data_IF_647493516777
#
_entry.id   IF_647493516777
#
_cell.length_a   1.000
_cell.length_b   1.000
_cell.length_c   1.000
_cell.angle_alpha   90.00
_cell.angle_beta   90.00
_cell.angle_gamma   90.00
#
_symmetry.space_group_name_H-M   'P 1'
#
loop_
_entity.id
_entity.type
_entity.pdbx_description
1 polymer ?
#
# COMPACT_ATOMS: atom_id res chain seq x y z
N UNK A 1 -21.31 5.81 -3.64
CA UNK A 1 -21.41 4.19 -2.94
C UNK A 1 -20.76 3.36 -4.18
N UNK A 2 -20.97 3.81 -5.23
CA UNK A 2 -20.11 2.58 -6.28
C UNK A 2 -18.29 2.35 -5.93
N UNK A 3 -17.80 3.76 -6.08
CA UNK A 3 -16.29 3.53 -5.24
C UNK A 3 -16.10 3.24 -4.21
N UNK A 4 -17.05 3.32 -3.46
CA UNK A 4 -16.54 2.56 -1.74
C UNK A 4 -16.63 0.88 -2.15
N UNK A 5 -17.36 0.73 -2.87
CA UNK A 5 -17.73 -0.55 -2.71
C UNK A 5 -16.88 -1.04 -3.91
N UNK A 6 -16.35 -0.30 -4.91
CA UNK A 6 -14.72 -0.78 -5.09
C UNK A 6 -13.42 -0.88 -4.95
N UNK A 7 -13.64 0.22 -3.80
CA UNK A 7 -12.15 0.26 -2.99
C UNK A 7 -12.32 -0.46 -1.92
N UNK A 8 -13.31 -1.15 -1.05
CA UNK A 8 -13.51 -1.77 -0.62
C UNK A 8 -13.09 -3.82 -1.12
N UNK A 9 -13.73 -3.66 -2.18
CA UNK A 9 -13.30 -4.83 -2.75
C UNK A 9 -12.29 -5.24 -3.51
N UNK A 10 -10.92 -4.13 -4.05
CA UNK A 10 -9.91 -4.18 -4.61
C UNK A 10 -9.00 -4.26 -2.47
N UNK A 11 -9.50 -3.54 -1.75
CA UNK A 11 -8.43 -3.83 -0.91
C UNK A 11 -8.73 -5.24 0.30
N UNK A 12 -10.14 -5.80 0.13
CA UNK A 12 -10.07 -6.58 0.94
C UNK A 12 -9.85 -7.96 -0.23
N UNK A 13 -9.32 -8.07 -1.63
CA UNK A 13 -9.02 -9.09 -2.39
C UNK A 13 -7.14 -9.08 -2.59
N UNK A 14 -6.87 -7.82 -3.44
CA UNK A 14 -5.69 -7.68 -3.45
C UNK A 14 -4.64 -7.53 -2.39
N UNK A 15 -4.84 -6.38 -1.72
CA UNK A 15 -4.19 -5.65 -0.92
C UNK A 15 -4.01 -5.79 0.29
N UNK A 16 -5.17 -5.88 1.21
CA UNK A 16 -5.02 -5.89 2.50
C UNK A 16 -4.56 -7.67 2.92
N UNK A 17 -5.37 -8.43 2.14
CA UNK A 17 -4.51 -10.08 2.63
C UNK A 17 -2.80 -10.16 2.24
N UNK A 18 -2.76 -9.02 1.94
CA UNK A 18 -0.59 -9.69 1.11
C UNK A 18 -0.10 -8.51 2.56
N UNK A 19 -0.43 -7.43 3.24
CA UNK A 19 -0.13 -6.61 3.62
C UNK A 19 -0.27 -6.92 4.61
N UNK A 20 -1.20 -7.91 5.54
CA UNK A 20 -1.25 -8.99 6.40
C UNK A 20 -0.50 -9.35 6.72
N UNK A 21 -0.77 -10.02 5.85
CA UNK A 21 0.58 -11.25 5.58
C UNK A 21 2.14 -11.12 5.69
N UNK A 22 2.40 -9.56 5.15
CA UNK A 22 3.77 -8.88 5.14
C UNK A 22 3.95 -8.70 6.72
N UNK A 23 2.99 -7.94 7.71
CA UNK A 23 2.97 -7.66 8.64
C UNK A 23 3.03 -8.22 9.45
N UNK A 24 2.79 -10.01 9.39
CA UNK A 24 2.51 -10.79 10.48
C UNK A 24 3.97 -11.55 9.79
N UNK A 25 4.86 -11.41 8.61
CA UNK A 25 6.28 -12.00 8.85
C UNK A 25 7.32 -11.12 9.08
N UNK A 26 7.26 -9.97 8.72
CA UNK A 26 8.01 -9.16 9.82
C UNK A 26 7.58 -8.73 10.71
N UNK A 27 6.81 -9.43 11.40
CA UNK A 27 6.17 -8.86 12.83
C UNK A 27 6.55 -7.27 13.07
N UNK A 28 6.18 -6.45 11.75
CA UNK A 28 5.83 -4.84 11.99
C UNK A 28 4.45 -4.43 12.11
N UNK A 29 4.51 -3.54 13.02
CA UNK A 29 2.84 -2.56 12.75
C UNK A 29 2.47 -2.26 11.47
N UNK A 30 1.03 -1.96 10.60
CA UNK A 30 0.81 -1.98 9.58
C UNK A 30 1.02 -0.19 9.11
N UNK A 31 1.08 0.29 10.33
CA UNK A 31 1.40 1.81 10.30
C UNK A 31 3.25 1.75 9.91
N UNK A 32 3.72 0.90 10.48
CA UNK A 32 5.27 0.68 10.06
C UNK A 32 5.80 0.51 8.43
N UNK A 33 4.66 -1.00 8.03
CA UNK A 33 4.46 -1.12 6.97
C UNK A 33 3.59 0.31 5.89
N UNK A 34 2.74 1.10 6.41
CA UNK A 34 3.07 1.89 5.73
C UNK A 34 3.77 2.97 5.12
N UNK A 35 4.32 3.39 6.27
CA UNK A 35 5.39 4.52 6.02
C UNK A 35 6.74 3.64 5.24
N UNK A 36 6.86 2.50 5.37
CA UNK A 36 7.94 2.07 4.73
C UNK A 36 7.53 1.78 3.22
N UNK A 37 6.38 1.46 2.75
CA UNK A 37 6.14 1.36 1.26
C UNK A 37 6.17 2.99 1.07
N UNK A 38 5.78 3.90 1.77
CA UNK A 38 5.58 5.13 1.11
C UNK A 38 7.24 6.03 1.39
N UNK A 39 7.88 5.70 2.26
CA UNK A 39 9.24 6.03 1.72
C UNK A 39 10.38 4.91 0.39
N UNK A 40 9.99 3.80 -0.12
CA UNK A 40 10.11 3.26 -1.25
C UNK A 40 9.39 3.68 -2.03
N UNK A 41 8.18 4.27 -1.78
CA UNK A 41 7.55 5.20 -2.95
C UNK A 41 8.12 6.71 -3.34
N UNK A 42 8.30 7.40 -2.44
CA UNK A 42 9.27 8.65 -2.35
C UNK A 42 10.60 8.35 -3.13
N UNK A 43 10.98 7.19 -2.88
CA UNK A 43 12.95 6.62 -3.35
C UNK A 43 12.33 6.78 -4.71
N UNK A 44 11.32 5.92 -5.38
CA UNK A 44 11.05 5.22 -6.89
C UNK A 44 10.83 6.65 -7.48
N UNK A 45 10.07 7.89 -7.13
CA UNK A 45 9.91 8.81 -7.45
C UNK A 45 11.16 9.51 -7.77
N UNK A 46 11.75 9.25 -6.55
CA UNK A 46 12.90 10.43 -6.88
C UNK A 46 14.05 10.07 -7.69
N UNK A 47 14.08 8.37 -7.87
CA UNK A 47 14.99 7.39 -9.38
C UNK A 47 15.17 8.11 -10.22
N UNK A 48 13.24 8.29 -10.48
CA UNK A 48 12.67 8.72 -11.45
C UNK A 48 12.27 10.15 -11.78
N UNK A 49 13.01 10.83 -11.20
CA UNK A 49 12.55 12.21 -11.46
C UNK A 49 13.85 12.91 -12.76
N UNK A 50 12.53 13.43 -13.79
CA UNK A 50 13.24 14.00 -14.31
C UNK A 50 13.57 15.60 -14.74
N UNK A 51 13.51 16.13 -13.89
CA UNK A 51 13.21 17.54 -13.23
C UNK A 51 13.81 17.89 -12.17
N UNK A 52 15.01 18.94 -12.17
CA UNK A 52 15.33 19.33 -10.71
C UNK A 52 14.26 19.82 -10.04
N UNK A 53 12.97 20.37 -9.96
CA UNK A 53 12.22 20.02 -9.21
C UNK A 53 11.77 19.28 -8.85
N UNK A 54 11.33 18.34 -9.68
CA UNK A 54 10.71 16.77 -8.77
C UNK A 54 11.83 15.95 -8.42
N UNK A 55 12.91 16.07 -8.27
CA UNK A 55 14.22 15.99 -7.66
C UNK A 55 14.50 16.32 -5.96
N UNK A 56 13.93 17.43 -5.75
CA UNK A 56 13.86 18.36 -4.62
C UNK A 56 12.61 17.96 -4.09
N UNK A 57 11.95 17.49 -4.81
CA UNK A 57 10.52 17.32 -4.19
C UNK A 57 10.67 16.07 -3.58
N UNK A 58 10.46 15.29 -4.47
CA UNK A 58 10.51 13.62 -4.28
C UNK A 58 12.19 13.22 -2.95
N UNK A 59 13.06 14.33 -2.93
CA UNK A 59 14.17 13.88 -2.47
C UNK A 59 13.62 14.26 -0.68
N UNK A 60 13.31 15.35 -0.86
CA UNK A 60 12.73 15.68 0.85
C UNK A 60 11.78 14.81 1.09
N UNK A 61 10.79 14.35 0.10
CA UNK A 61 9.69 13.78 0.69
C UNK A 61 10.27 12.24 0.92
N UNK A 62 10.81 11.51 0.30
CA UNK A 62 12.11 10.40 0.60
C UNK A 62 12.66 10.88 2.17
N UNK A 63 13.30 11.82 2.55
CA UNK A 63 13.97 12.30 3.50
C UNK A 63 13.09 12.00 4.96
N UNK A 64 11.96 13.39 4.76
CA UNK A 64 10.45 13.26 5.74
C UNK A 64 10.17 11.56 6.18
N UNK A 65 9.96 10.81 5.03
CA UNK A 65 9.53 9.60 4.65
C UNK A 65 10.61 8.51 5.74
N UNK A 66 11.75 8.79 5.34
CA UNK A 66 12.61 7.63 6.00
C UNK A 66 13.09 8.38 7.51
N UNK A 67 12.87 9.67 8.13
CA UNK A 67 13.02 10.16 9.41
C UNK A 67 11.37 9.36 10.33
N UNK A 68 10.35 9.79 9.21
CA UNK A 68 8.88 9.35 10.17
C UNK A 68 8.74 7.95 9.89
N UNK A 69 9.55 6.81 9.10
CA UNK A 69 9.38 5.59 9.32
C UNK A 69 10.42 5.21 11.09
N UNK A 70 11.44 5.84 10.55
CA UNK A 70 12.84 5.57 11.65
C UNK A 70 11.80 5.76 13.30
N UNK A 71 11.64 7.17 13.58
CA UNK A 71 11.23 7.60 15.16
C UNK A 71 9.55 7.33 14.66
N UNK A 72 8.90 7.47 14.13
CA UNK A 72 7.49 7.28 14.60
C UNK A 72 6.86 6.24 13.89
N UNK A 73 7.26 4.99 13.59
CA UNK A 73 6.51 3.65 12.84
C UNK A 73 5.13 3.36 13.35
N UNK A 74 5.09 3.64 14.07
CA UNK A 74 3.83 3.24 15.22
C UNK A 74 2.68 3.70 15.24
N UNK A 75 2.89 5.36 14.84
CA UNK A 75 1.96 6.72 15.07
C UNK A 75 0.95 6.66 13.85
N UNK A 76 -0.10 6.19 14.27
CA UNK A 76 -1.29 6.30 13.37
C UNK A 76 -1.58 6.91 11.82
N UNK A 77 -1.29 6.44 10.78
CA UNK A 77 -1.86 7.08 9.67
C UNK A 77 -2.92 6.81 9.44
N UNK A 78 -3.50 7.85 8.31
CA UNK A 78 -4.43 8.55 8.16
C UNK A 78 -4.63 8.55 6.43
N UNK A 79 -5.61 7.29 6.38
CA UNK A 79 -5.01 7.37 4.61
C UNK A 79 -6.44 8.38 3.92
N UNK A 80 -6.68 8.69 2.78
CA UNK A 80 -7.68 8.93 2.30
C UNK A 80 -8.95 8.53 0.85
N UNK A 81 -9.44 7.80 1.02
CA UNK A 81 -10.44 7.35 -0.23
C UNK A 81 -10.42 8.04 -1.14
N UNK A 82 -10.45 9.38 -1.37
CA UNK A 82 -10.09 9.89 -2.54
C UNK A 82 -8.75 10.16 -2.94
N UNK A 83 -7.84 10.32 -2.44
CA UNK A 83 -6.46 9.90 -2.65
C UNK A 83 -6.24 8.13 -3.46
N UNK A 84 -6.99 7.35 -2.08
CA UNK A 84 -6.84 5.77 -2.78
C UNK A 84 -7.11 5.52 -4.13
N UNK A 85 -8.50 6.32 -4.42
CA UNK A 85 -9.68 6.05 -5.73
C UNK A 85 -8.16 6.26 -6.98
N UNK A 86 -7.61 7.92 -6.81
CA UNK A 86 -6.89 8.58 -7.17
C UNK A 86 -5.97 7.82 -8.22
N UNK A 87 -5.30 7.53 -7.05
CA UNK A 87 -3.77 6.29 -6.80
C UNK A 87 -4.35 5.12 -8.03
N UNK A 88 -5.17 4.45 -7.39
CA UNK A 88 -6.02 3.01 -8.29
C UNK A 88 -6.16 3.92 -9.75
N UNK A 89 -7.17 5.25 -10.50
CA UNK A 89 -7.14 5.22 -11.47
C UNK A 89 -5.86 5.47 -12.44
N UNK A 90 -4.71 5.92 -11.74
CA UNK A 90 -3.33 5.89 -12.52
C UNK A 90 -2.68 4.70 -12.75
N UNK A 91 -2.64 3.60 -11.69
CA UNK A 91 -2.44 2.27 -11.94
C UNK A 91 -2.85 2.31 -12.67
N UNK A 92 -4.21 2.23 -13.32
CA UNK A 92 -4.90 1.32 -14.26
C UNK A 92 -4.65 2.28 -15.54
N UNK A 93 -4.41 3.61 -15.67
CA UNK A 93 -3.39 4.11 -16.76
C UNK A 93 -2.16 4.06 -17.09
N UNK A 94 -1.27 3.40 -16.14
CA UNK A 94 0.02 2.86 -16.34
C UNK A 94 -0.04 1.60 -16.73
N UNK A 95 -1.23 0.95 -16.13
CA UNK A 95 -1.36 -0.09 -16.43
C UNK A 95 -1.44 -0.81 -18.16
N UNK A 96 -2.55 0.27 -18.79
CA UNK A 96 -3.16 0.35 -20.01
C UNK A 96 -1.71 0.77 -21.23
N UNK A 97 -1.10 1.97 -20.40
CA UNK A 97 0.33 1.86 -21.34
C UNK A 97 1.41 0.89 -21.71
N UNK A 98 1.55 0.28 -20.18
CA UNK A 98 2.15 -0.90 -19.97
C UNK A 98 1.45 -2.22 -21.36
N UNK A 99 0.60 -1.82 -21.27
CA UNK A 99 -0.08 -3.19 -22.36
C UNK A 99 0.09 -2.55 -23.49
N UNK A 100 -0.02 -1.06 -23.88
CA UNK A 100 0.01 -0.67 -25.58
C UNK A 100 0.94 -0.74 -26.15
N UNK A 101 1.60 0.35 -24.61
CA UNK A 101 2.86 0.83 -25.12
C UNK A 101 4.27 -0.20 -25.03
N UNK A 102 4.00 -0.89 -24.19
CA UNK A 102 5.24 -2.04 -23.53
C UNK A 102 5.59 -1.23 -22.67
N UNK A 103 5.19 0.07 -22.04
CA UNK A 103 6.23 1.00 -21.19
C UNK A 103 5.89 0.83 -19.78
N UNK A 104 6.43 -0.57 -19.21
CA UNK A 104 5.94 -0.94 -17.63
C UNK A 104 6.59 0.22 -16.78
N UNK A 105 7.40 0.84 -17.00
CA UNK A 105 8.82 2.17 -16.07
C UNK A 105 7.22 2.55 -15.14
N UNK A 106 6.65 2.87 -14.29
CA UNK A 106 6.70 3.91 -13.48
C UNK A 106 5.44 3.05 -12.57
N UNK A 107 5.00 2.32 -13.26
CA UNK A 107 3.55 1.20 -12.40
C UNK A 107 4.05 0.98 -10.88
N UNK A 108 4.96 0.11 -10.92
CA UNK A 108 5.59 -0.14 -9.49
C UNK A 108 5.39 1.14 -8.25
N UNK A 109 5.94 2.40 -9.14
CA UNK A 109 5.46 3.26 -7.80
C UNK A 109 3.64 3.36 -7.23
N UNK A 110 2.52 3.80 -8.45
CA UNK A 110 1.10 3.42 -8.41
C UNK A 110 0.51 2.35 -6.92
N UNK A 111 1.91 1.14 -7.52
CA UNK A 111 1.83 -0.03 -6.36
C UNK A 111 1.83 0.09 -4.97
N UNK A 112 3.74 0.42 -5.23
CA UNK A 112 3.75 0.83 -3.11
C UNK A 112 2.71 1.85 -2.95
N UNK A 113 2.69 2.77 -3.28
CA UNK A 113 1.74 4.35 -3.26
C UNK A 113 0.55 3.53 -2.61
N UNK A 114 -0.35 2.59 -3.32
CA UNK A 114 -1.41 1.60 -3.33
C UNK A 114 -1.55 0.83 -1.58
N UNK A 115 -0.42 -0.26 -1.51
CA UNK A 115 -0.12 -1.03 -0.60
C UNK A 115 0.13 0.21 0.92
N UNK A 116 0.98 1.34 0.90
CA UNK A 116 0.86 2.12 1.54
C UNK A 116 -0.17 2.78 2.32
N UNK A 117 -1.41 2.77 1.28
CA UNK A 117 -2.42 3.72 1.63
C UNK A 117 -3.33 2.42 2.38
N UNK A 118 -3.52 1.63 1.40
CA UNK A 118 -4.09 0.19 1.98
C UNK A 118 -3.49 -0.20 3.47
N UNK A 119 -2.43 0.16 3.97
CA UNK A 119 -1.78 -0.60 5.09
C UNK A 119 -2.53 0.66 6.08
N UNK A 120 -2.42 1.87 6.10
CA UNK A 120 -2.59 2.83 7.14
C UNK A 120 -4.15 2.78 7.00
N UNK A 121 -5.46 1.49 6.27
CA UNK A 121 -6.97 1.65 6.08
C UNK A 121 -7.08 0.42 7.37
N UNK A 122 -5.93 -0.51 7.83
CA UNK A 122 -6.08 -1.46 8.55
C UNK A 122 -6.21 -1.35 9.95
N UNK A 123 -6.90 -1.10 10.77
CA UNK A 123 -7.02 -1.07 11.97
C UNK A 123 -6.55 -1.88 12.96
N UNK A 124 -7.09 -3.04 13.05
CA UNK A 124 -6.72 -4.46 13.71
C UNK A 124 -5.73 -5.67 12.84
N UNK A 125 -4.61 -5.83 13.26
CA UNK A 125 -3.92 -7.22 12.19
C UNK A 125 -4.57 -8.31 13.10
N UNK A 126 -5.13 -9.16 12.43
CA UNK A 126 -6.12 -10.52 13.27
C UNK A 126 -4.68 -11.31 14.07
N UNK A 127 -4.87 -11.88 14.78
CA UNK A 127 -3.56 -12.69 15.52
C UNK A 127 -3.09 -13.97 14.11
N UNK A 128 -2.29 -14.22 14.00
CA UNK A 128 -1.80 -15.89 13.25
C UNK A 128 -2.75 -16.67 13.66
N UNK A 129 -2.71 -17.20 15.11
CA UNK A 129 -4.06 -18.22 15.57
C UNK A 129 -4.99 -18.42 15.31
N UNK A 130 -6.41 -17.11 15.54
CA UNK A 130 -7.41 -16.83 15.27
C UNK A 130 -7.27 -17.32 13.73
N UNK A 131 -6.56 -17.01 12.51
CA UNK A 131 -7.25 -17.63 11.34
C UNK A 131 -7.12 -19.12 11.17
N UNK A 132 -5.71 -19.54 12.29
CA UNK A 132 -5.87 -21.27 12.01
C UNK A 132 -7.62 -21.47 12.80
N UNK A 133 -8.20 -21.15 13.56
CA UNK A 133 -9.09 -21.31 14.23
C UNK A 133 -10.66 -21.14 13.39
N UNK A 134 -10.77 -19.83 12.82
CA UNK A 134 -11.88 -19.40 11.90
C UNK A 134 -11.42 -20.50 10.58
N UNK A 135 -10.26 -20.68 10.12
CA UNK A 135 -10.26 -21.67 8.80
C UNK A 135 -10.77 -22.99 9.15
N UNK A 136 -10.52 -23.36 10.91
CA UNK A 136 -10.77 -25.00 10.84
C UNK A 136 -12.29 -24.78 11.23
N UNK A 137 -13.04 -23.86 11.62
CA UNK A 137 -14.34 -23.60 11.63
C UNK A 137 -15.30 -23.64 10.26
N UNK A 138 -14.23 -22.70 9.31
CA UNK A 138 -15.25 -23.02 8.15
C UNK A 138 -14.94 -24.55 7.60
N UNK A 139 -13.78 -25.07 7.31
CA UNK A 139 -13.92 -26.47 7.02
C UNK A 139 -14.58 -27.65 7.91
N UNK A 140 -15.28 -27.07 8.89
CA UNK A 140 -15.81 -28.18 10.10
C UNK A 140 -17.42 -27.83 9.83
N UNK A 141 -17.63 -26.67 8.76
CA UNK A 141 -18.97 -26.64 8.43
C UNK A 141 -19.39 -27.21 7.43
N UNK A 142 -18.31 -27.65 6.68
CA UNK A 142 -18.47 -28.12 5.09
C UNK A 142 -18.69 -29.98 5.35
N UNK A 143 -18.68 -30.42 6.28
CA UNK A 143 -18.85 -32.10 6.60
C UNK A 143 -19.78 -32.43 7.31
#
# INVERSE_FOLDING_TARGET
MLLTKLDLWIGKTLFVPLIIKFCQLTRQSQYAVSRLFWFIAALDGFHRADTLLSSIMFGVMSIFMMLTASLRADMPARSSLWFRMLAMGFLALDLMKGVVAGEWLGTEFWVFVLIAEYAATIRTIPPREHRKKAAKAAGASAS
#
